data_IF_179757358933
#
_entry.id   IF_179757358933
#
_cell.length_a   1.000
_cell.length_b   1.000
_cell.length_c   1.000
_cell.angle_alpha   90.00
_cell.angle_beta   90.00
_cell.angle_gamma   90.00
#
_symmetry.space_group_name_H-M   'P 1'
#
loop_
_entity.id
_entity.type
_entity.pdbx_description
1 polymer ?
#
# COMPACT_ATOMS: atom_id res chain seq x y z
N UNK A 1 -6.13 -34.47 -5.46
CA UNK A 1 -6.92 -33.27 -5.83
C UNK A 1 -6.94 -32.57 -5.14
N UNK A 2 -7.27 -30.77 -5.84
CA UNK A 2 -6.25 -29.34 -5.46
C UNK A 2 -7.47 -28.78 -3.92
N UNK A 3 -6.78 -28.84 -3.21
CA UNK A 3 -7.88 -27.60 -2.21
C UNK A 3 -7.92 -26.09 -3.07
N UNK A 4 -8.48 -25.72 -3.59
CA UNK A 4 -8.74 -24.41 -3.79
C UNK A 4 -9.10 -23.39 -2.71
N UNK A 5 -8.51 -23.21 -1.84
CA UNK A 5 -8.95 -22.28 -0.79
C UNK A 5 -8.93 -20.83 -1.45
N UNK A 6 -10.04 -20.45 -1.57
CA UNK A 6 -10.21 -19.08 -1.68
C UNK A 6 -10.04 -17.93 -1.34
N UNK A 7 -8.65 -17.06 -1.04
CA UNK A 7 -8.59 -16.62 0.13
C UNK A 7 -9.36 -14.97 -0.57
N UNK A 8 -10.41 -14.76 -0.83
CA UNK A 8 -11.38 -13.84 -0.55
C UNK A 8 -10.94 -12.97 0.32
N UNK A 9 -10.02 -12.17 -0.33
CA UNK A 9 -9.73 -10.78 0.40
C UNK A 9 -11.03 -9.76 1.09
N UNK A 10 -11.27 -10.42 2.64
CA UNK A 10 -12.11 -9.50 2.96
C UNK A 10 -11.56 -7.76 2.98
N UNK A 11 -12.52 -7.68 2.29
CA UNK A 11 -12.31 -5.75 2.41
C UNK A 11 -13.34 -5.49 3.25
N UNK A 12 -12.42 -5.81 4.74
CA UNK A 12 -13.18 -4.78 5.51
C UNK A 12 -13.18 -3.36 6.07
N UNK A 13 -13.84 -2.73 5.25
CA UNK A 13 -14.26 -1.37 5.01
C UNK A 13 -14.10 -0.90 6.96
N UNK A 14 -13.01 -0.63 7.66
CA UNK A 14 -13.05 0.20 8.58
C UNK A 14 -13.15 1.97 8.83
N UNK A 15 -14.18 2.20 8.61
CA UNK A 15 -14.40 4.03 8.68
C UNK A 15 -13.46 4.31 9.88
N UNK A 16 -12.55 5.04 9.67
CA UNK A 16 -11.52 5.88 10.37
C UNK A 16 -12.86 6.64 11.41
N UNK A 17 -12.50 6.53 12.47
CA UNK A 17 -12.76 7.50 13.59
C UNK A 17 -11.99 8.48 13.32
N UNK A 18 -12.99 9.99 14.14
CA UNK A 18 -12.13 11.29 13.56
C UNK A 18 -10.88 11.39 14.09
N UNK A 19 -10.75 10.69 15.27
CA UNK A 19 -9.02 10.51 15.75
C UNK A 19 -8.04 10.33 15.13
N UNK A 20 -8.49 9.19 13.59
CA UNK A 20 -7.04 8.63 13.01
C UNK A 20 -7.21 9.32 11.77
N UNK A 21 -7.56 10.24 11.40
CA UNK A 21 -7.33 10.86 9.97
C UNK A 21 -5.39 11.61 9.94
N UNK A 22 -5.08 10.84 8.93
CA UNK A 22 -3.63 11.08 8.92
C UNK A 22 -3.43 12.83 8.05
N UNK A 23 -2.81 13.18 8.45
CA UNK A 23 -2.68 15.12 8.85
C UNK A 23 -1.09 14.85 7.29
N UNK A 24 -0.74 14.27 7.01
CA UNK A 24 0.00 14.02 6.02
C UNK A 24 -0.37 12.85 5.07
N UNK A 25 -0.78 13.10 3.88
CA UNK A 25 -0.60 12.23 2.35
C UNK A 25 0.38 10.85 2.97
N UNK A 26 1.55 11.42 3.42
CA UNK A 26 2.31 9.86 3.31
C UNK A 26 2.07 8.88 4.74
N UNK A 27 1.32 9.68 5.10
CA UNK A 27 0.55 8.93 6.58
C UNK A 27 -0.83 8.28 6.24
N UNK A 28 -1.29 8.81 5.38
CA UNK A 28 -2.87 8.39 4.30
C UNK A 28 -2.48 7.51 3.64
N UNK A 29 -1.55 7.46 2.76
CA UNK A 29 -0.39 6.62 1.35
C UNK A 29 -0.44 4.84 2.54
N UNK A 30 0.02 4.87 3.45
CA UNK A 30 0.54 4.04 4.24
C UNK A 30 -0.68 3.08 5.14
N UNK A 31 -1.94 3.69 5.69
CA UNK A 31 -3.12 3.62 6.09
C UNK A 31 -3.50 2.18 5.40
N UNK A 32 -3.07 2.05 3.85
CA UNK A 32 -3.73 1.59 3.58
C UNK A 32 -2.40 0.35 2.64
N UNK A 33 -2.67 -0.50 4.31
CA UNK A 33 -1.73 -1.47 4.47
C UNK A 33 -1.46 -2.44 3.28
N UNK A 34 -2.92 -3.18 3.06
CA UNK A 34 -2.99 -4.18 1.72
C UNK A 34 -2.41 -3.61 0.37
N UNK A 35 -2.58 -2.30 0.29
CA UNK A 35 -1.86 -1.97 -1.14
C UNK A 35 -0.63 -1.94 -1.13
N UNK A 36 -0.36 -1.84 0.00
CA UNK A 36 1.54 -1.11 0.21
C UNK A 36 1.82 -2.83 -0.15
N UNK A 37 1.75 -3.72 0.99
CA UNK A 37 1.61 -4.97 0.82
C UNK A 37 2.12 -5.37 -0.53
N UNK A 38 0.77 -5.39 -1.54
CA UNK A 38 1.33 -6.15 -2.93
C UNK A 38 2.20 -5.13 -3.75
N UNK A 39 1.91 -3.91 -3.71
CA UNK A 39 3.20 -3.35 -4.02
C UNK A 39 4.36 -3.56 -3.96
N UNK A 40 4.75 -4.02 -2.66
CA UNK A 40 6.40 -4.11 -2.40
C UNK A 40 6.69 -5.47 -2.97
N UNK A 41 5.52 -6.72 -2.92
CA UNK A 41 5.49 -7.85 -3.82
C UNK A 41 5.73 -7.81 -5.19
N UNK A 42 5.29 -6.68 -6.08
CA UNK A 42 5.34 -6.50 -7.60
C UNK A 42 6.96 -6.00 -7.37
N UNK A 43 7.35 -5.16 -6.26
CA UNK A 43 8.87 -4.77 -6.91
C UNK A 43 9.99 -5.82 -6.80
N UNK A 44 9.46 -6.83 -6.20
CA UNK A 44 9.88 -8.34 -5.89
C UNK A 44 10.40 -8.92 -6.87
N UNK A 45 8.89 -9.03 -7.59
CA UNK A 45 8.58 -9.55 -8.63
C UNK A 45 9.67 -9.05 -9.88
N UNK A 46 9.79 -7.95 -9.91
CA UNK A 46 10.26 -7.19 -11.08
C UNK A 46 11.96 -7.86 -11.12
N UNK A 47 12.14 -7.51 -9.72
CA UNK A 47 13.74 -8.00 -9.52
C UNK A 47 13.57 -9.13 -9.78
N UNK A 48 13.08 -10.09 -8.84
CA UNK A 48 13.17 -11.69 -9.26
C UNK A 48 13.10 -12.24 -10.41
N UNK A 49 12.49 -11.38 -11.46
CA UNK A 49 12.33 -11.90 -12.77
C UNK A 49 13.75 -11.35 -13.57
N UNK A 50 14.86 -10.68 -13.22
CA UNK A 50 15.83 -9.95 -13.85
C UNK A 50 15.18 -8.92 -14.45
N UNK A 51 13.89 -7.76 -14.41
CA UNK A 51 13.03 -7.08 -15.37
C UNK A 51 13.62 -5.88 -14.61
N UNK A 52 14.77 -5.27 -13.69
CA UNK A 52 15.38 -4.20 -13.36
C UNK A 52 14.76 -3.84 -12.07
N UNK A 53 15.14 -2.85 -11.09
CA UNK A 53 14.58 -2.30 -9.95
C UNK A 53 13.31 -1.12 -10.24
N UNK A 54 12.47 -1.31 -9.93
CA UNK A 54 11.63 -0.03 -9.70
C UNK A 54 12.23 0.95 -8.96
N UNK A 55 12.34 2.24 -9.57
CA UNK A 55 12.72 3.72 -9.00
C UNK A 55 11.46 4.39 -8.60
N UNK A 56 11.71 4.69 -7.05
CA UNK A 56 10.50 5.20 -6.38
C UNK A 56 10.94 6.87 -6.30
N UNK A 57 10.18 7.50 -6.59
CA UNK A 57 10.25 9.13 -5.65
C UNK A 57 10.48 9.37 -4.61
N UNK A 58 11.24 10.15 -4.86
CA UNK A 58 11.86 10.85 -2.83
C UNK A 58 10.84 11.08 -1.43
N UNK A 59 11.09 10.44 -0.59
CA UNK A 59 10.20 10.73 0.18
C UNK A 59 9.46 12.27 0.32
N UNK A 60 9.98 13.37 0.22
CA UNK A 60 9.84 14.65 0.05
C UNK A 60 8.27 14.74 -0.45
N UNK A 61 8.19 14.17 -1.51
CA UNK A 61 7.50 14.10 -2.68
C UNK A 61 6.10 14.15 -2.08
N UNK A 62 5.69 13.11 -0.88
CA UNK A 62 4.67 12.57 -0.34
C UNK A 62 4.48 13.45 0.86
N UNK A 63 5.31 14.27 1.31
CA UNK A 63 5.62 14.68 2.82
C UNK A 63 4.97 16.04 2.57
N UNK A 64 3.69 16.17 2.40
CA UNK A 64 2.95 17.49 2.79
C UNK A 64 1.17 16.85 3.23
N UNK A 65 0.74 18.33 4.23
CA UNK A 65 -0.07 18.34 4.75
C UNK A 65 -1.26 17.84 3.75
N UNK A 66 -2.36 17.24 4.61
CA UNK A 66 -3.64 16.90 4.19
C UNK A 66 -4.61 18.40 4.21
N UNK A 67 -4.34 19.95 3.14
CA UNK A 67 -5.00 20.84 3.72
C UNK A 67 -6.32 20.64 3.51
N UNK A 68 -7.39 21.21 4.32
CA UNK A 68 -8.71 20.80 4.07
C UNK A 68 -9.42 21.93 3.76
#
# INVERSE_FOLDING_TARGET
MHPYNNTALKLSTRVPSHGDMPSVYSEAKLVAQTYQSVKQQLFKAFQRAGLGTWVKKPPEQDQFLLTV
#
